data_IF_137173902973
#
_entry.id   IF_137173902973
#
_cell.length_a   1.000
_cell.length_b   1.000
_cell.length_c   1.000
_cell.angle_alpha   90.00
_cell.angle_beta   90.00
_cell.angle_gamma   90.00
#
_symmetry.space_group_name_H-M   'P 1'
#
loop_
_entity.id
_entity.type
_entity.pdbx_description
1 polymer ?
#
# COMPACT_ATOMS: atom_id res chain seq x y z
N UNK A 1 8.05 28.31 -66.49
CA UNK A 1 8.25 29.06 -64.88
C UNK A 1 9.21 28.93 -64.75
N UNK A 2 11.08 29.76 -63.89
CA UNK A 2 11.87 29.58 -63.33
C UNK A 2 11.41 29.06 -61.84
N UNK A 3 12.49 28.58 -61.28
CA UNK A 3 12.09 27.54 -60.11
C UNK A 3 12.32 28.89 -59.47
N UNK A 4 11.62 28.95 -57.68
CA UNK A 4 11.52 29.84 -56.92
C UNK A 4 13.24 30.23 -56.11
N UNK A 5 14.38 29.47 -56.79
CA UNK A 5 15.49 29.87 -55.98
C UNK A 5 15.39 30.91 -56.95
N UNK A 6 15.89 30.29 -58.61
CA UNK A 6 16.29 31.30 -59.50
C UNK A 6 15.64 33.09 -59.63
N UNK A 7 14.43 32.54 -59.01
CA UNK A 7 13.37 33.91 -59.41
C UNK A 7 13.71 34.67 -57.76
N UNK A 8 13.88 33.95 -56.67
CA UNK A 8 14.80 34.67 -55.63
C UNK A 8 15.78 35.36 -55.83
N UNK A 9 16.86 34.91 -56.82
CA UNK A 9 18.54 35.21 -57.06
C UNK A 9 18.16 36.52 -58.25
N UNK A 10 17.21 36.55 -58.62
CA UNK A 10 16.83 37.64 -59.88
C UNK A 10 17.52 39.44 -59.08
N UNK A 11 18.07 40.05 -60.26
CA UNK A 11 19.12 41.41 -60.07
C UNK A 11 17.80 42.10 -58.99
N UNK A 12 16.16 42.08 -59.43
CA UNK A 12 15.71 43.24 -58.58
C UNK A 12 15.41 42.30 -57.41
N UNK A 13 15.12 41.04 -56.95
CA UNK A 13 14.99 40.70 -55.36
C UNK A 13 15.99 40.62 -54.86
N UNK A 14 17.58 40.90 -55.50
CA UNK A 14 18.74 40.75 -54.91
C UNK A 14 18.90 42.39 -54.48
N UNK A 15 18.56 43.18 -54.92
CA UNK A 15 18.30 44.83 -55.14
C UNK A 15 17.03 45.09 -53.70
N UNK A 16 15.79 44.54 -53.93
CA UNK A 16 14.74 44.35 -52.99
C UNK A 16 15.77 44.52 -51.64
N UNK A 17 16.29 42.80 -51.60
CA UNK A 17 16.92 42.36 -50.18
C UNK A 17 17.88 43.42 -49.69
N UNK A 18 18.80 43.96 -50.67
CA UNK A 18 19.88 44.59 -50.54
C UNK A 18 19.15 46.35 -49.48
N UNK A 19 18.13 46.35 -49.88
CA UNK A 19 17.16 48.27 -49.23
C UNK A 19 16.58 47.57 -48.29
N UNK A 20 16.30 46.42 -48.14
CA UNK A 20 15.82 46.04 -46.98
C UNK A 20 16.95 45.60 -45.66
N UNK A 21 18.06 45.20 -46.08
CA UNK A 21 18.93 44.91 -45.20
C UNK A 21 19.71 46.47 -45.09
N UNK A 22 19.74 47.53 -45.89
CA UNK A 22 20.14 48.71 -45.64
C UNK A 22 19.14 49.46 -43.69
N UNK A 23 17.67 49.30 -44.34
CA UNK A 23 16.98 49.59 -43.14
C UNK A 23 16.86 48.77 -42.23
N UNK A 24 17.22 47.45 -41.99
CA UNK A 24 17.25 46.95 -40.92
C UNK A 24 18.64 47.25 -39.92
N UNK A 25 19.18 47.27 -39.12
CA UNK A 25 20.31 46.76 -38.44
C UNK A 25 20.57 45.41 -38.71
N UNK A 26 21.96 45.63 -38.71
CA UNK A 26 23.05 44.61 -38.95
C UNK A 26 22.43 43.34 -38.12
N UNK A 27 22.54 41.89 -38.47
CA UNK A 27 22.10 40.64 -37.69
C UNK A 27 23.49 40.70 -36.12
N UNK A 28 23.14 41.43 -35.39
CA UNK A 28 23.94 41.56 -34.46
C UNK A 28 24.04 40.25 -34.19
N UNK A 29 25.36 39.62 -34.07
CA UNK A 29 25.56 38.26 -33.43
C UNK A 29 25.84 38.62 -31.69
N UNK A 30 25.18 37.12 -31.19
CA UNK A 30 25.14 37.79 -29.92
C UNK A 30 26.70 37.27 -29.23
N UNK A 31 27.03 38.82 -27.84
CA UNK A 31 28.39 38.65 -27.37
C UNK A 31 28.74 37.19 -26.74
N UNK A 32 30.04 36.80 -27.13
CA UNK A 32 30.44 35.74 -26.44
C UNK A 32 30.63 35.57 -24.81
N UNK A 33 30.51 36.67 -24.16
CA UNK A 33 30.52 36.89 -22.45
C UNK A 33 29.18 37.12 -22.36
N UNK A 34 28.03 37.12 -21.67
CA UNK A 34 26.82 37.56 -20.90
C UNK A 34 27.00 38.74 -20.34
N UNK A 35 28.30 38.87 -19.22
CA UNK A 35 28.89 39.94 -18.42
C UNK A 35 28.96 41.17 -19.15
N UNK A 36 29.45 41.13 -20.60
CA UNK A 36 29.23 42.26 -21.41
C UNK A 36 28.33 42.73 -21.65
N UNK A 37 27.19 42.29 -21.41
CA UNK A 37 25.54 43.00 -22.13
C UNK A 37 25.19 43.40 -20.48
N UNK A 38 24.39 45.29 -21.03
CA UNK A 38 24.27 45.63 -19.45
C UNK A 38 22.63 45.86 -19.94
N UNK A 39 21.41 46.21 -21.08
CA UNK A 39 20.50 46.22 -20.91
C UNK A 39 19.99 44.55 -21.02
N UNK A 40 18.89 45.51 -20.24
CA UNK A 40 17.79 43.63 -20.24
C UNK A 40 16.88 43.33 -21.52
N UNK A 41 16.77 44.23 -22.37
CA UNK A 41 15.96 43.66 -23.56
C UNK A 41 16.98 42.70 -24.34
N UNK A 42 17.88 43.50 -24.49
CA UNK A 42 19.20 42.95 -25.34
C UNK A 42 19.59 41.08 -24.55
N UNK A 43 20.09 41.34 -23.76
CA UNK A 43 19.66 39.71 -22.41
C UNK A 43 18.58 39.09 -23.09
N UNK A 44 17.32 39.18 -22.92
CA UNK A 44 16.34 38.49 -23.52
C UNK A 44 16.21 38.30 -24.57
N UNK A 45 16.56 38.87 -25.49
CA UNK A 45 16.13 38.63 -27.21
C UNK A 45 17.57 37.45 -27.37
N UNK A 46 18.55 37.79 -27.18
CA UNK A 46 19.68 36.71 -26.91
C UNK A 46 19.24 35.68 -26.26
N UNK A 47 18.79 35.26 -25.34
CA UNK A 47 18.37 34.14 -24.34
C UNK A 47 17.29 33.21 -25.38
N UNK A 48 16.20 34.20 -25.99
CA UNK A 48 15.08 33.93 -27.00
C UNK A 48 15.83 33.63 -28.08
N UNK A 49 16.85 34.13 -28.50
CA UNK A 49 17.75 33.14 -29.96
C UNK A 49 18.52 31.95 -29.45
N UNK A 50 18.80 31.85 -28.47
CA UNK A 50 19.35 30.57 -28.11
C UNK A 50 18.48 29.30 -27.51
N UNK A 51 17.66 29.87 -26.99
CA UNK A 51 16.30 29.19 -27.03
C UNK A 51 15.80 28.51 -28.57
N UNK A 52 15.44 29.82 -29.54
CA UNK A 52 15.09 28.77 -30.75
C UNK A 52 16.36 28.24 -31.50
N UNK A 53 17.35 28.42 -31.34
CA UNK A 53 18.61 27.39 -31.75
C UNK A 53 18.36 26.03 -31.07
N UNK A 54 18.19 25.99 -29.71
CA UNK A 54 18.11 24.86 -29.13
C UNK A 54 16.47 24.37 -29.51
N UNK A 55 15.53 25.03 -30.04
CA UNK A 55 14.47 24.18 -31.01
C UNK A 55 14.75 23.55 -31.85
N UNK A 56 15.38 24.16 -32.79
CA UNK A 56 15.96 23.51 -34.27
C UNK A 56 16.38 22.36 -34.25
N UNK A 57 17.85 22.31 -33.01
CA UNK A 57 18.58 21.36 -33.09
C UNK A 57 18.06 20.16 -32.45
N UNK A 58 16.74 20.60 -31.33
CA UNK A 58 15.99 19.26 -30.83
C UNK A 58 14.99 19.06 -31.81
N UNK A 59 14.77 19.55 -33.05
CA UNK A 59 14.15 19.12 -33.83
C UNK A 59 14.59 17.85 -34.90
N UNK A 60 16.19 18.77 -35.20
CA UNK A 60 16.83 17.59 -35.47
C UNK A 60 17.18 16.48 -35.06
N UNK A 61 17.65 16.13 -33.72
CA UNK A 61 17.67 15.35 -32.91
C UNK A 61 16.75 14.27 -33.40
N UNK A 62 14.61 15.04 -33.01
CA UNK A 62 14.24 13.94 -33.15
C UNK A 62 14.48 12.91 -34.51
N UNK A 63 15.01 13.08 -35.51
CA UNK A 63 15.12 11.93 -36.56
C UNK A 63 16.05 11.48 -36.19
N UNK A 64 15.71 9.82 -36.09
CA UNK A 64 16.37 8.24 -35.54
C UNK A 64 17.11 7.95 -36.91
N UNK A 65 16.92 8.52 -38.07
CA UNK A 65 17.75 8.25 -39.29
C UNK A 65 18.89 9.20 -40.09
N UNK A 66 19.14 10.38 -38.42
CA UNK A 66 20.49 10.93 -38.04
C UNK A 66 21.39 9.63 -37.61
N UNK A 67 22.67 9.53 -38.25
CA UNK A 67 23.87 8.93 -38.10
C UNK A 67 24.26 9.04 -37.04
N UNK A 68 24.45 8.14 -36.31
CA UNK A 68 24.96 8.32 -34.52
C UNK A 68 26.27 9.26 -34.27
N UNK A 69 27.09 9.31 -35.13
CA UNK A 69 27.89 10.51 -34.79
C UNK A 69 27.64 11.89 -34.77
N UNK A 70 26.65 12.21 -36.07
CA UNK A 70 25.56 13.97 -36.09
C UNK A 70 24.84 13.74 -34.44
N UNK A 71 24.24 12.90 -34.33
CA UNK A 71 23.01 12.32 -33.23
C UNK A 71 23.95 12.76 -31.74
N UNK A 72 25.33 12.57 -31.65
CA UNK A 72 26.01 12.88 -30.91
C UNK A 72 26.70 14.19 -30.67
N UNK A 73 27.04 15.06 -31.64
CA UNK A 73 27.79 16.08 -31.97
C UNK A 73 26.55 17.57 -31.96
N UNK A 74 25.29 17.55 -32.38
CA UNK A 74 24.02 17.67 -32.13
C UNK A 74 23.69 18.00 -31.02
N UNK A 75 23.71 16.81 -30.17
CA UNK A 75 23.54 17.06 -28.49
C UNK A 75 24.49 17.71 -27.93
N UNK A 76 25.93 17.48 -27.88
CA UNK A 76 26.70 18.53 -27.58
C UNK A 76 26.53 19.97 -27.54
N UNK A 77 25.96 20.24 -29.05
CA UNK A 77 25.90 21.32 -29.58
C UNK A 77 24.69 22.31 -28.94
N UNK A 78 23.55 21.38 -28.23
CA UNK A 78 22.67 21.50 -27.44
C UNK A 78 22.75 21.97 -26.01
N UNK A 79 23.81 20.31 -25.58
CA UNK A 79 24.14 21.34 -24.36
C UNK A 79 25.10 22.49 -24.09
N UNK A 80 26.03 22.90 -25.10
CA UNK A 80 26.82 24.11 -24.84
C UNK A 80 25.95 24.70 -25.29
N UNK A 81 24.58 25.08 -25.80
CA UNK A 81 23.33 26.06 -25.72
C UNK A 81 22.60 25.75 -24.35
N UNK A 82 22.52 24.48 -23.80
CA UNK A 82 21.78 24.83 -22.77
C UNK A 82 22.99 25.71 -21.39
N UNK A 83 24.33 25.54 -21.41
CA UNK A 83 25.46 26.12 -20.57
C UNK A 83 25.12 27.97 -20.93
N UNK A 84 25.59 28.10 -21.92
CA UNK A 84 25.25 29.37 -22.51
C UNK A 84 23.75 30.15 -21.99
N UNK A 85 22.54 29.48 -22.13
CA UNK A 85 21.51 29.85 -21.54
C UNK A 85 21.60 30.44 -20.02
N UNK A 86 22.04 28.96 -19.56
CA UNK A 86 22.29 29.71 -18.01
C UNK A 86 22.59 30.66 -17.67
N UNK A 87 24.20 31.02 -18.37
CA UNK A 87 24.84 32.37 -17.76
C UNK A 87 23.78 34.00 -18.55
N UNK A 88 23.11 33.56 -19.62
CA UNK A 88 22.23 34.79 -19.87
C UNK A 88 21.29 34.66 -19.24
N UNK A 89 20.43 33.66 -18.42
CA UNK A 89 19.35 33.79 -17.27
C UNK A 89 19.81 34.28 -16.36
N UNK A 90 21.27 34.09 -16.00
CA UNK A 90 21.62 34.36 -14.73
C UNK A 90 22.18 36.18 -14.80
N UNK A 91 22.39 36.19 -15.95
CA UNK A 91 23.12 38.14 -16.47
C UNK A 91 21.44 38.53 -16.43
N UNK A 92 20.44 38.06 -16.65
CA UNK A 92 19.05 38.68 -16.53
C UNK A 92 18.61 39.24 -15.56
N UNK A 93 18.66 37.91 -14.44
CA UNK A 93 18.63 37.86 -12.55
C UNK A 93 19.44 38.97 -12.05
N UNK A 94 20.89 39.27 -12.34
CA UNK A 94 21.79 40.31 -11.90
C UNK A 94 21.38 41.55 -12.43
N UNK A 95 20.96 41.46 -13.80
CA UNK A 95 20.55 43.25 -14.27
C UNK A 95 18.78 43.19 -13.83
N UNK A 96 18.50 42.72 -12.33
CA UNK A 96 17.01 42.68 -12.06
C UNK A 96 15.49 42.33 -12.77
N UNK A 97 16.05 41.40 -13.84
CA UNK A 97 15.22 40.65 -15.05
C UNK A 97 14.23 39.63 -13.92
N UNK A 98 13.33 38.97 -14.94
CA UNK A 98 12.46 37.81 -13.93
C UNK A 98 13.91 36.38 -14.19
N UNK A 99 13.52 35.96 -13.13
CA UNK A 99 14.20 34.33 -12.52
C UNK A 99 14.02 33.27 -13.52
N UNK A 100 14.15 32.94 -14.73
CA UNK A 100 13.74 32.30 -15.43
C UNK A 100 14.25 30.84 -14.89
N UNK A 101 15.15 30.57 -14.13
CA UNK A 101 15.80 29.33 -13.83
C UNK A 101 14.69 28.67 -12.56
N UNK A 102 14.20 29.89 -11.86
CA UNK A 102 13.10 29.26 -10.73
C UNK A 102 12.07 28.26 -11.36
N UNK A 103 11.67 28.95 -12.69
CA UNK A 103 10.35 28.87 -13.33
C UNK A 103 10.84 28.00 -14.69
N UNK A 104 11.77 27.03 -14.41
CA UNK A 104 12.00 26.39 -15.84
C UNK A 104 10.77 25.06 -15.49
N UNK A 105 10.22 24.28 -16.33
CA UNK A 105 9.50 22.97 -16.37
C UNK A 105 11.11 22.25 -16.19
N UNK A 106 10.65 21.40 -15.32
CA UNK A 106 11.71 20.18 -14.95
C UNK A 106 11.63 19.59 -16.25
N UNK A 107 12.74 19.49 -17.47
CA UNK A 107 12.68 18.72 -18.89
C UNK A 107 12.69 17.44 -18.62
N UNK A 108 11.25 16.87 -18.25
CA UNK A 108 10.65 15.38 -18.50
C UNK A 108 10.19 15.52 -19.60
N UNK A 109 11.15 13.82 -20.67
CA UNK A 109 10.57 13.27 -21.74
C UNK A 109 9.06 13.02 -21.42
N UNK A 110 8.32 12.91 -22.78
CA UNK A 110 7.25 12.13 -22.96
C UNK A 110 6.95 11.09 -22.26
N UNK A 111 7.81 10.12 -22.02
CA UNK A 111 7.91 9.09 -20.97
C UNK A 111 8.08 9.63 -19.86
N UNK A 112 7.87 10.53 -19.39
CA UNK A 112 7.81 10.74 -17.78
C UNK A 112 9.45 11.00 -17.34
N UNK A 113 10.46 9.76 -17.82
CA UNK A 113 12.14 10.34 -17.73
C UNK A 113 13.02 11.24 -17.76
N UNK A 114 12.91 11.51 -16.18
CA UNK A 114 14.30 12.59 -15.98
C UNK A 114 15.14 12.63 -17.62
N UNK A 115 15.76 13.51 -18.23
CA UNK A 115 16.39 13.97 -19.22
C UNK A 115 18.02 13.64 -19.03
N UNK A 116 18.22 14.09 -17.80
CA UNK A 116 19.30 14.78 -17.25
C UNK A 116 20.31 13.37 -16.36
N UNK A 117 21.01 12.88 -16.99
CA UNK A 117 22.82 12.12 -16.40
C UNK A 117 22.78 12.56 -14.92
N UNK A 118 22.44 12.03 -13.62
CA UNK A 118 23.10 12.91 -12.21
C UNK A 118 24.52 13.30 -12.93
N UNK A 119 25.23 14.14 -12.69
CA UNK A 119 26.53 14.76 -12.11
C UNK A 119 27.52 13.71 -11.24
N UNK A 120 28.44 12.86 -11.51
CA UNK A 120 28.72 11.84 -10.48
C UNK A 120 29.33 13.11 -9.35
N UNK A 121 29.95 14.43 -9.95
CA UNK A 121 30.36 15.27 -8.94
C UNK A 121 29.47 15.86 -8.15
N UNK A 122 28.43 15.83 -8.64
CA UNK A 122 26.67 16.77 -7.56
C UNK A 122 26.93 17.97 -7.67
N UNK A 123 28.62 18.55 -8.57
CA UNK A 123 28.49 20.15 -9.23
C UNK A 123 27.62 20.20 -10.26
N UNK A 124 26.57 21.07 -10.13
CA UNK A 124 25.73 21.59 -11.42
C UNK A 124 25.05 20.62 -12.42
N UNK A 125 24.35 21.41 -13.69
CA UNK A 125 23.60 21.02 -14.16
C UNK A 125 24.34 19.56 -15.35
N UNK A 126 23.93 18.54 -14.82
CA UNK A 126 24.50 17.10 -15.76
C UNK A 126 24.06 17.12 -17.33
N UNK A 127 25.11 16.17 -17.76
CA UNK A 127 24.99 16.22 -19.49
C UNK A 127 24.00 15.54 -19.64
N UNK A 128 22.79 16.52 -20.84
CA UNK A 128 21.65 15.87 -21.30
C UNK A 128 21.63 15.26 -22.65
N UNK A 129 20.44 14.37 -22.64
CA UNK A 129 20.34 13.28 -23.97
C UNK A 129 18.89 13.82 -24.56
N UNK A 130 19.09 13.97 -25.82
CA UNK A 130 17.90 14.38 -26.39
C UNK A 130 17.19 13.32 -26.90
N UNK A 131 15.99 13.48 -27.57
CA UNK A 131 15.21 12.45 -28.97
C UNK A 131 16.32 11.65 -28.59
N UNK A 132 16.57 11.07 -30.04
CA UNK A 132 17.25 10.10 -30.48
C UNK A 132 18.79 9.68 -29.99
N UNK A 133 18.96 10.84 -29.18
CA UNK A 133 20.57 10.78 -28.89
C UNK A 133 20.49 9.88 -27.40
N UNK A 134 19.31 9.37 -27.13
CA UNK A 134 18.86 8.76 -25.47
C UNK A 134 19.14 7.29 -26.30
N UNK A 135 18.69 7.00 -27.34
CA UNK A 135 18.42 5.25 -27.68
C UNK A 135 20.40 5.14 -28.46
N UNK A 136 21.17 6.26 -28.25
CA UNK A 136 22.65 5.80 -28.43
C UNK A 136 23.27 4.61 -27.99
N UNK A 137 24.00 3.79 -28.11
CA UNK A 137 24.72 2.69 -28.04
C UNK A 137 25.23 3.21 -26.48
N UNK A 138 25.57 2.68 -25.44
CA UNK A 138 25.77 3.12 -23.98
C UNK A 138 25.36 4.44 -23.51
N UNK A 139 24.26 5.21 -24.17
CA UNK A 139 23.79 6.51 -23.40
C UNK A 139 22.18 5.18 -22.82
N UNK A 140 21.71 4.68 -24.09
CA UNK A 140 20.58 3.86 -23.48
C UNK A 140 20.69 3.06 -22.41
N UNK A 141 21.50 2.22 -22.17
CA UNK A 141 21.91 1.73 -20.76
C UNK A 141 21.76 2.54 -19.77
N UNK A 142 22.20 4.09 -19.47
CA UNK A 142 21.71 4.98 -18.95
C UNK A 142 20.74 5.22 -18.24
N UNK A 143 19.83 4.61 -19.08
CA UNK A 143 18.43 5.43 -19.21
C UNK A 143 17.41 4.16 -19.05
N UNK A 144 18.27 3.17 -19.20
CA UNK A 144 17.11 1.94 -18.71
C UNK A 144 17.08 1.33 -17.26
N UNK A 145 15.87 1.81 -16.60
CA UNK A 145 16.22 1.93 -15.75
C UNK A 145 15.71 0.19 -15.07
N UNK A 146 16.95 -0.21 -14.23
CA UNK A 146 17.19 -1.65 -14.55
C UNK A 146 15.24 -2.26 -14.14
N UNK A 147 15.29 -3.17 -14.30
CA UNK A 147 13.79 -3.82 -14.46
C UNK A 147 13.81 -4.09 -12.96
N UNK A 148 12.55 -3.27 -12.05
CA UNK A 148 12.12 -3.04 -10.91
C UNK A 148 11.76 -4.93 -10.27
N UNK A 149 13.25 -4.67 -9.63
CA UNK A 149 13.45 -6.05 -8.37
C UNK A 149 11.80 -6.14 -7.90
N UNK A 150 10.88 -6.85 -8.56
CA UNK A 150 9.37 -7.63 -7.79
C UNK A 150 9.95 -6.92 -6.19
N UNK A 151 8.94 -6.66 -5.53
CA UNK A 151 9.09 -5.86 -4.35
C UNK A 151 9.02 -7.33 -3.55
N UNK A 152 10.08 -7.49 -3.18
CA UNK A 152 9.55 -9.33 -1.97
C UNK A 152 7.96 -9.09 -1.65
N UNK A 153 7.45 -9.98 -0.65
CA UNK A 153 6.30 -9.10 -0.16
C UNK A 153 6.84 -8.76 1.61
N UNK A 154 6.06 -7.95 1.78
CA UNK A 154 6.47 -7.20 3.26
C UNK A 154 5.66 -8.42 3.73
N UNK A 155 6.26 -8.03 5.32
CA UNK A 155 5.87 -9.21 6.24
C UNK A 155 4.62 -8.29 6.44
N UNK A 156 4.34 -7.03 6.38
CA UNK A 156 2.79 -6.59 6.39
C UNK A 156 1.76 -6.96 5.28
N UNK A 157 2.25 -7.54 3.54
CA UNK A 157 1.15 -8.19 3.00
C UNK A 157 1.05 -9.32 3.39
N UNK A 158 1.87 -9.99 3.77
CA UNK A 158 2.16 -11.60 4.24
C UNK A 158 0.69 -11.82 5.67
N UNK A 159 1.10 -10.82 6.40
CA UNK A 159 0.07 -10.50 7.93
C UNK A 159 -1.55 -10.10 7.21
N UNK A 160 -1.50 -9.49 6.10
CA UNK A 160 -3.25 -9.27 5.33
C UNK A 160 -3.61 -10.20 4.69
N UNK A 161 -2.97 -11.40 3.97
CA UNK A 161 -3.53 -12.58 3.66
C UNK A 161 -3.72 -13.68 4.73
N UNK A 162 -2.75 -13.52 5.94
CA UNK A 162 -2.72 -14.76 6.89
C UNK A 162 -4.53 -13.88 7.83
N UNK A 163 -5.44 -14.64 7.11
CA UNK A 163 -7.06 -14.26 7.82
C UNK A 163 -8.03 -15.38 8.50
N UNK A 164 -8.66 -15.51 9.00
CA UNK A 164 -9.18 -15.94 9.86
C UNK A 164 -8.96 -17.36 9.67
N UNK A 165 -9.80 -17.85 8.27
CA UNK A 165 -9.30 -19.43 7.68
C UNK A 165 -7.77 -19.65 7.89
N UNK A 166 -6.73 -18.96 8.03
CA UNK A 166 -5.93 -19.70 8.12
C UNK A 166 -5.30 -20.25 9.70
N UNK A 167 -6.10 -19.68 10.64
CA UNK A 167 -6.22 -20.24 12.03
C UNK A 167 -7.36 -21.05 12.45
N UNK A 168 -7.85 -21.67 10.81
CA UNK A 168 -9.10 -22.91 10.73
C UNK A 168 -10.78 -22.38 11.57
N UNK A 169 -10.74 -20.79 12.08
CA UNK A 169 -12.21 -20.51 12.18
C UNK A 169 -12.98 -20.73 11.37
N UNK A 170 -13.12 -21.14 10.16
CA UNK A 170 -13.86 -21.30 9.10
C UNK A 170 -14.12 -23.04 8.41
N UNK A 171 -13.01 -24.00 9.04
CA UNK A 171 -13.24 -25.03 8.92
C UNK A 171 -14.48 -25.96 8.87
N UNK A 172 -14.85 -25.44 10.21
CA UNK A 172 -16.51 -26.05 10.86
C UNK A 172 -17.62 -25.90 9.51
N UNK A 173 -17.19 -24.56 9.09
CA UNK A 173 -18.35 -24.12 8.12
C UNK A 173 -18.41 -25.20 6.57
N UNK A 174 -17.50 -25.51 6.26
CA UNK A 174 -17.18 -26.54 5.15
C UNK A 174 -18.72 -27.59 5.14
N UNK A 175 -19.45 -27.67 6.02
CA UNK A 175 -20.27 -28.41 6.17
C UNK A 175 -20.19 -30.04 6.52
N UNK A 176 -18.48 -30.44 6.19
CA UNK A 176 -18.15 -31.69 6.17
C UNK A 176 -18.28 -32.61 7.33
N UNK A 177 -18.39 -31.58 8.45
CA UNK A 177 -18.29 -32.22 9.62
C UNK A 177 -19.96 -32.37 10.10
N UNK A 178 -20.69 -31.62 9.78
CA UNK A 178 -22.12 -32.11 10.30
C UNK A 178 -22.64 -33.23 9.20
N UNK A 179 -22.00 -33.45 8.09
CA UNK A 179 -22.62 -34.87 7.54
C UNK A 179 -21.78 -36.10 9.12
N UNK A 180 -21.00 -36.40 8.69
CA UNK A 180 -20.51 -37.14 9.87
C UNK A 180 -20.78 -37.40 10.91
N UNK A 181 -20.91 -35.79 11.81
CA UNK A 181 -21.69 -36.12 13.17
C UNK A 181 -23.66 -36.53 13.01
N UNK A 182 -24.07 -36.11 11.71
CA UNK A 182 -25.23 -37.17 11.45
C UNK A 182 -25.14 -38.65 11.32
N UNK A 183 -24.06 -38.89 11.32
CA UNK A 183 -23.96 -40.49 10.57
C UNK A 183 -23.73 -41.05 11.78
N UNK A 184 -23.11 -40.53 12.76
CA UNK A 184 -22.26 -40.58 13.83
C UNK A 184 -23.67 -40.31 15.11
N UNK A 185 -24.37 -39.82 14.87
CA UNK A 185 -25.57 -39.64 15.96
C UNK A 185 -26.77 -40.58 15.52
N UNK A 186 -26.94 -40.59 14.25
CA UNK A 186 -28.15 -42.10 13.94
C UNK A 186 -27.50 -43.60 14.46
N UNK A 187 -26.01 -43.47 14.77
CA UNK A 187 -25.79 -44.82 15.42
C UNK A 187 -25.46 -45.02 17.05
N UNK A 188 -25.26 -43.90 17.73
CA UNK A 188 -25.74 -43.30 18.94
C UNK A 188 -26.90 -43.24 19.59
N UNK A 189 -28.29 -42.98 18.73
CA UNK A 189 -29.30 -42.88 19.00
C UNK A 189 -29.99 -43.58 18.98
N UNK A 190 -29.58 -45.27 18.29
CA UNK A 190 -30.03 -46.46 17.43
C UNK A 190 -29.53 -46.88 19.45
N UNK A 191 -28.10 -46.82 19.58
CA UNK A 191 -27.55 -47.79 20.49
C UNK A 191 -28.57 -47.70 21.73
N UNK A 192 -28.96 -46.03 22.39
CA UNK A 192 -29.54 -45.20 23.03
C UNK A 192 -30.99 -46.04 23.26
N UNK A 193 -31.62 -46.44 22.12
CA UNK A 193 -33.27 -46.57 21.97
C UNK A 193 -33.09 -48.23 22.35
N UNK A 194 -31.90 -48.92 21.52
CA UNK A 194 -32.06 -50.51 21.81
C UNK A 194 -31.69 -50.56 23.21
N UNK A 195 -31.04 -49.82 24.38
CA UNK A 195 -30.63 -50.10 25.69
C UNK A 195 -31.77 -49.77 26.47
N UNK A 196 -32.79 -48.63 26.20
CA UNK A 196 -33.99 -47.84 26.42
C UNK A 196 -35.09 -49.07 26.24
N UNK A 197 -35.17 -49.82 24.90
CA UNK A 197 -36.21 -51.23 24.87
C UNK A 197 -36.40 -51.97 25.46
N UNK A 198 -34.76 -52.39 26.20
CA UNK A 198 -34.31 -53.61 26.51
C UNK A 198 -34.27 -53.04 28.18
N UNK A 199 -34.04 -52.36 28.66
CA UNK A 199 -34.87 -51.62 29.98
C UNK A 199 -36.42 -51.30 30.30
N UNK A 200 -37.02 -51.01 29.21
CA UNK A 200 -38.39 -51.13 29.02
C UNK A 200 -39.03 -52.30 29.50
N UNK A 201 -38.47 -53.36 28.13
CA UNK A 201 -38.97 -54.94 28.34
C UNK A 201 -38.71 -55.60 29.92
N UNK A 202 -37.56 -55.09 30.69
CA UNK A 202 -37.13 -55.43 32.01
C UNK A 202 -38.03 -54.90 33.15
N UNK A 203 -38.51 -53.34 32.75
CA UNK A 203 -39.91 -52.72 33.55
C UNK A 203 -40.78 -53.00 33.39
N UNK A 204 -41.26 -53.61 32.15
CA UNK A 204 -42.63 -54.59 31.87
C UNK A 204 -42.84 -55.64 32.65
N UNK A 205 -41.74 -56.50 32.25
CA UNK A 205 -41.90 -57.92 32.98
C UNK A 205 -41.51 -57.99 34.41
N UNK A 206 -41.26 -56.66 35.27
CA UNK A 206 -41.21 -56.88 36.43
C UNK A 206 -42.99 -56.16 36.82
N UNK A 207 -43.07 -55.15 35.69
CA UNK A 207 -44.89 -54.79 36.02
C UNK A 207 -45.60 -55.78 35.90
N UNK A 208 -45.24 -56.72 34.41
CA UNK A 208 -46.21 -58.17 34.71
C UNK A 208 -46.38 -59.38 35.47
N UNK A 209 -45.08 -59.34 36.34
CA UNK A 209 -44.37 -60.12 37.51
C UNK A 209 -45.39 -59.36 38.57
N UNK A 210 -45.54 -58.06 38.43
CA UNK A 210 -46.56 -57.37 40.12
C UNK A 210 -47.91 -57.35 39.28
N UNK A 211 -48.75 -58.00 38.00
CA UNK A 211 -49.81 -57.82 37.89
C UNK A 211 -50.21 -59.59 38.35
N UNK A 212 -49.55 -60.50 38.09
CA UNK A 212 -49.99 -61.73 39.15
C UNK A 212 -50.73 -61.92 40.81
N UNK A 213 -50.05 -60.65 41.10
CA UNK A 213 -50.02 -60.86 42.28
C UNK A 213 -51.03 -59.36 42.75
N UNK A 214 -51.78 -58.69 41.58
CA UNK A 214 -53.09 -58.09 42.54
C UNK A 214 -54.37 -58.45 41.30
N UNK A 215 -54.29 -59.50 41.41
CA UNK A 215 -56.21 -60.26 40.70
C UNK A 215 -57.15 -60.35 41.87
N UNK A 216 -57.00 -59.18 43.14
CA UNK A 216 -58.21 -58.92 43.79
C UNK A 216 -58.05 -57.21 44.35
N UNK A 217 -58.32 -56.57 43.92
CA UNK A 217 -58.47 -55.40 44.73
C UNK A 217 -58.38 -53.98 43.87
N UNK A 218 -58.37 -53.86 42.86
CA UNK A 218 -58.68 -52.32 42.62
C UNK A 218 -59.41 -51.81 40.89
N UNK A 219 -60.09 -51.90 41.27
CA UNK A 219 -61.56 -51.62 40.59
C UNK A 219 -61.37 -50.07 40.80
N UNK A 220 -60.68 -49.05 39.72
CA UNK A 220 -61.03 -47.96 39.74
C UNK A 220 -59.85 -47.46 38.48
N UNK A 221 -60.30 -46.47 37.65
CA UNK A 221 -59.34 -45.71 36.85
C UNK A 221 -59.21 -46.46 35.61
N UNK A 222 -59.61 -46.89 35.01
CA UNK A 222 -59.30 -47.45 33.24
C UNK A 222 -60.12 -47.12 32.50
N UNK A 223 -60.83 -46.32 32.26
CA UNK A 223 -62.15 -46.03 31.35
C UNK A 223 -62.05 -44.42 31.18
N UNK A 224 -60.93 -43.76 30.38
CA UNK A 224 -61.65 -43.02 29.17
C UNK A 224 -60.07 -41.82 28.65
N UNK A 225 -59.41 -41.99 28.04
CA UNK A 225 -59.39 -42.03 26.83
C UNK A 225 -60.45 -41.50 25.78
N UNK A 226 -59.75 -39.95 26.35
CA UNK A 226 -60.04 -38.75 24.74
C UNK A 226 -58.93 -37.31 24.93
N UNK A 227 -58.03 -38.72 24.46
CA UNK A 227 -57.19 -38.16 23.71
C UNK A 227 -57.49 -37.89 21.95
N UNK A 228 -57.83 -36.64 21.97
CA UNK A 228 -57.89 -35.84 20.41
C UNK A 228 -57.84 -34.43 20.24
N UNK A 229 -58.12 -33.88 21.51
CA UNK A 229 -58.62 -32.47 21.50
C UNK A 229 -57.29 -31.20 22.11
N UNK A 230 -56.73 -32.43 23.02
CA UNK A 230 -55.15 -31.37 23.34
C UNK A 230 -54.04 -31.04 22.68
N UNK A 231 -54.09 -32.31 21.63
CA UNK A 231 -52.68 -32.14 20.72
C UNK A 231 -52.65 -31.12 20.16
N UNK A 232 -53.60 -30.48 19.64
CA UNK A 232 -53.57 -28.68 19.06
C UNK A 232 -53.59 -27.92 20.46
N UNK A 233 -53.51 -27.66 21.09
CA UNK A 233 -53.56 -26.78 22.10
C UNK A 233 -51.81 -26.91 22.49
N UNK A 234 -51.18 -28.18 22.75
CA UNK A 234 -50.02 -28.43 23.07
C UNK A 234 -48.59 -28.19 21.70
N UNK A 235 -49.59 -28.08 20.66
CA UNK A 235 -48.97 -27.76 19.50
C UNK A 235 -48.17 -26.29 19.73
N UNK A 236 -49.75 -25.76 19.57
CA UNK A 236 -49.86 -24.09 20.25
C UNK A 236 -48.65 -23.69 21.44
N UNK A 237 -48.84 -24.31 22.10
CA UNK A 237 -48.45 -23.97 23.89
C UNK A 237 -46.26 -23.97 23.78
N UNK A 238 -46.25 -25.50 23.07
CA UNK A 238 -45.23 -25.75 22.47
C UNK A 238 -44.57 -24.56 21.59
N UNK A 239 -45.31 -24.24 20.69
CA UNK A 239 -44.61 -22.99 19.78
C UNK A 239 -44.37 -22.17 20.45
N UNK A 240 -44.94 -21.37 21.16
CA UNK A 240 -44.65 -20.26 22.15
C UNK A 240 -43.89 -20.42 23.32
N UNK A 241 -43.34 -21.84 23.75
CA UNK A 241 -42.50 -21.68 24.99
C UNK A 241 -41.30 -21.78 23.60
N UNK A 242 -41.38 -22.15 22.53
CA UNK A 242 -40.07 -22.60 21.54
C UNK A 242 -39.65 -20.98 21.16
N UNK A 243 -40.63 -20.40 20.65
CA UNK A 243 -40.74 -18.83 20.70
C UNK A 243 -40.20 -17.98 21.81
N UNK A 244 -40.25 -17.97 23.06
CA UNK A 244 -40.11 -17.32 24.31
C UNK A 244 -38.65 -18.16 24.92
N UNK A 245 -38.13 -19.73 24.63
CA UNK A 245 -36.70 -19.81 24.43
C UNK A 245 -35.38 -19.33 23.63
N UNK A 246 -36.10 -18.45 22.28
CA UNK A 246 -35.37 -17.87 21.30
C UNK A 246 -35.21 -16.28 21.49
N UNK A 247 -36.34 -16.00 22.27
CA UNK A 247 -36.03 -14.71 23.22
C UNK A 247 -35.08 -14.27 24.42
N UNK A 248 -34.73 -16.06 25.07
CA UNK A 248 -34.05 -16.10 25.72
C UNK A 248 -32.77 -16.47 25.33
N UNK A 249 -32.13 -15.40 25.07
CA UNK A 249 -30.47 -15.54 24.29
C UNK A 249 -30.49 -16.02 26.07
N UNK A 250 -29.01 -16.71 26.40
CA UNK A 250 -28.03 -17.75 27.15
C UNK A 250 -27.46 -16.66 27.61
N UNK A 251 -27.44 -15.81 28.37
CA UNK A 251 -26.43 -14.78 28.76
C UNK A 251 -25.84 -15.86 30.25
N UNK A 252 -24.69 -16.43 29.69
CA UNK A 252 -23.72 -16.83 30.60
C UNK A 252 -23.25 -15.18 31.39
N UNK A 253 -23.34 -14.87 32.83
CA UNK A 253 -22.85 -14.18 33.45
C UNK A 253 -21.45 -14.47 33.96
N UNK A 254 -20.18 -14.34 33.24
CA UNK A 254 -19.08 -14.49 33.81
C UNK A 254 -19.21 -13.30 34.35
N UNK A 255 -18.96 -13.72 36.19
CA UNK A 255 -18.69 -13.05 36.71
C UNK A 255 -17.36 -11.97 36.61
N UNK A 256 -17.22 -10.74 36.28
CA UNK A 256 -16.62 -10.05 35.90
C UNK A 256 -16.07 -9.03 37.32
N UNK A 257 -14.93 -9.18 37.54
CA UNK A 257 -14.31 -8.23 38.64
C UNK A 257 -15.16 -7.10 38.71
N UNK A 258 -15.27 -6.08 39.34
CA UNK A 258 -15.77 -4.78 39.43
C UNK A 258 -14.31 -3.95 39.08
N UNK A 259 -14.51 -2.73 38.97
CA UNK A 259 -13.39 -1.46 38.64
C UNK A 259 -12.60 -1.93 39.90
N UNK A 260 -12.86 -1.21 41.12
CA UNK A 260 -12.01 -1.99 42.27
C UNK A 260 -11.14 -3.17 42.57
N UNK A 261 -11.66 -4.32 42.15
CA UNK A 261 -10.59 -5.27 42.26
C UNK A 261 -10.24 -5.20 41.45
N UNK A 262 -9.76 -5.26 39.89
CA UNK A 262 -8.98 -4.81 39.08
C UNK A 262 -7.91 -4.04 39.84
N UNK A 263 -7.84 -3.33 40.04
CA UNK A 263 -7.16 -1.70 40.87
C UNK A 263 -6.64 -2.55 41.94
N UNK A 264 -7.42 -3.24 42.33
CA UNK A 264 -6.56 -3.75 43.74
C UNK A 264 -5.48 -5.01 42.93
N UNK A 265 -6.06 -5.92 42.01
CA UNK A 265 -4.85 -6.56 41.31
C UNK A 265 -3.69 -6.11 40.77
N UNK A 266 -4.22 -4.90 39.80
CA UNK A 266 -3.18 -4.18 39.15
C UNK A 266 -2.25 -3.53 40.12
N UNK A 267 -2.39 -3.30 41.32
CA UNK A 267 -1.71 -2.80 42.39
C UNK A 267 -0.96 -4.07 42.93
N UNK A 268 -1.39 -4.97 43.32
CA UNK A 268 -0.94 -6.23 43.45
C UNK A 268 0.62 -6.64 42.71
N UNK A 269 0.03 -6.45 41.31
CA UNK A 269 0.84 -7.28 40.66
C UNK A 269 1.91 -6.01 40.17
N UNK A 270 1.69 -4.57 40.49
CA UNK A 270 2.76 -3.57 40.21
C UNK A 270 3.68 -3.76 41.69
N UNK A 271 3.60 -4.06 42.98
CA UNK A 271 3.88 -4.21 44.21
C UNK A 271 4.72 -5.63 43.85
N UNK A 272 4.25 -6.50 43.19
CA UNK A 272 5.13 -7.46 42.93
C UNK A 272 6.30 -7.26 42.19
N UNK A 273 5.83 -6.73 40.88
CA UNK A 273 7.25 -6.35 40.04
C UNK A 273 7.79 -5.39 40.46
N UNK A 274 7.49 -4.30 41.24
CA UNK A 274 8.31 -3.49 41.70
C UNK A 274 9.69 -4.48 43.24
N UNK A 275 8.78 -5.51 43.85
CA UNK A 275 9.76 -6.49 44.87
C UNK A 275 10.47 -7.21 43.93
N UNK A 276 10.10 -7.80 42.98
CA UNK A 276 10.90 -8.71 41.70
C UNK A 276 11.76 -7.52 41.22
N UNK A 277 11.93 -6.46 41.06
CA UNK A 277 12.84 -5.52 40.39
C UNK A 277 13.72 -4.93 41.58
N UNK A 278 13.35 -4.72 42.56
CA UNK A 278 14.02 -4.24 43.69
C UNK A 278 14.93 -5.06 45.05
N UNK A 279 13.98 -5.95 44.60
CA UNK A 279 14.40 -7.27 46.10
C UNK A 279 14.31 -8.57 45.14
N UNK A 280 14.75 -8.73 43.89
CA UNK A 280 15.60 -9.56 43.41
C UNK A 280 16.61 -10.31 44.19
N UNK A 281 16.47 -11.56 44.87
CA UNK A 281 17.63 -12.48 45.35
C UNK A 281 19.01 -12.04 44.80
N UNK A 282 19.21 -11.92 43.48
CA UNK A 282 20.42 -11.41 42.93
C UNK A 282 20.73 -9.86 43.52
N UNK A 283 20.06 -8.97 43.82
CA UNK A 283 20.34 -7.98 44.19
C UNK A 283 20.33 -7.11 45.79
N UNK A 284 19.54 -8.24 46.30
CA UNK A 284 19.99 -8.22 47.93
C UNK A 284 21.16 -8.86 48.40
N UNK A 285 21.66 -9.87 47.45
CA UNK A 285 23.04 -10.48 47.63
C UNK A 285 24.01 -9.34 47.21
N UNK A 286 23.76 -8.84 46.31
CA UNK A 286 25.19 -8.19 45.95
C UNK A 286 25.16 -6.68 46.70
N UNK A 287 23.70 -6.30 47.31
CA UNK A 287 23.63 -5.43 48.38
C UNK A 287 24.40 -6.00 50.06
N UNK A 288 24.18 -7.67 50.06
CA UNK A 288 24.70 -7.86 51.05
C UNK A 288 26.53 -7.73 51.13
N UNK A 289 27.15 -8.37 49.65
CA UNK A 289 28.15 -8.05 49.60
C UNK A 289 29.10 -7.03 49.95
N UNK A 290 28.36 -5.77 48.89
CA UNK A 290 28.54 -4.00 48.87
C UNK A 290 28.57 -3.76 50.59
N UNK A 291 27.68 -4.05 51.46
CA UNK A 291 27.96 -3.88 52.90
C UNK A 291 29.21 -4.71 53.24
N UNK A 292 29.15 -5.99 53.30
CA UNK A 292 30.13 -6.47 53.95
C UNK A 292 31.61 -6.01 53.24
N UNK A 293 31.82 -5.67 52.14
CA UNK A 293 32.84 -4.84 51.67
C UNK A 293 33.16 -3.34 52.03
N UNK A 294 31.93 -2.36 52.46
CA UNK A 294 32.09 -1.24 53.07
C UNK A 294 32.31 -1.37 55.03
N UNK A 295 32.14 -2.58 55.45
CA UNK A 295 31.73 -2.88 57.47
C UNK A 295 31.09 -2.42 57.72
N UNK A 296 30.15 -1.88 57.22
CA UNK A 296 29.01 -1.34 57.57
C UNK A 296 27.72 -2.36 57.96
N UNK A 297 28.35 -3.00 59.70
CA UNK A 297 27.25 -4.19 60.31
C UNK A 297 26.27 -3.15 60.99
N UNK A 298 24.75 -2.89 60.71
CA UNK A 298 23.61 -2.77 61.13
C UNK A 298 22.78 -3.78 61.48
#
# INVERSE_FOLDING_TARGET
MARNEEKAQSMLNRFVTMKESEKKPPKARRPYLASECRDLAEADKWRQQILREIGRKVGEIQNEGLGEHRLRDLNDEVNKLLRERYHWERRISELGGPNYWKHAPKMTDLDGNIVEVPNPSGRGPGYRYFGAAKKLPGVRELFEKPPELRKRRTRYDIYKRIDASYYGYRDDEDGILERLEKNAEGEMRKRAVDEWRRLDEVRKEARKGATEVVSVGAAAAKEVLFEEEEDVVEEERIEREREEEKEREFVVHVPLPDEKEIEKMVLEKKKMDLLREYASEDLVEQQTEAKAMLNIQR
#
